data_IF_858436892269
#
_entry.id   IF_858436892269
#
_cell.length_a   1.000
_cell.length_b   1.000
_cell.length_c   1.000
_cell.angle_alpha   90.00
_cell.angle_beta   90.00
_cell.angle_gamma   90.00
#
_symmetry.space_group_name_H-M   'P 1'
#
loop_
_entity.id
_entity.type
_entity.pdbx_description
1 polymer ?
#
# COMPACT_ATOMS: atom_id res chain seq x y z
N UNK A 1 8.67 5.38 6.90
CA UNK A 1 8.43 4.41 6.03
C UNK A 1 9.97 3.11 6.62
N UNK A 2 9.98 2.20 7.34
CA UNK A 2 10.82 1.06 7.62
C UNK A 2 10.98 0.50 6.79
N UNK A 3 11.64 0.67 5.40
CA UNK A 3 12.22 -0.53 4.58
C UNK A 3 13.85 -0.87 5.29
N UNK A 4 14.40 -1.86 5.07
CA UNK A 4 15.41 -2.52 4.78
C UNK A 4 16.32 -1.41 4.69
N UNK A 5 17.59 -0.94 5.28
CA UNK A 5 18.44 0.06 4.95
C UNK A 5 19.39 -0.68 4.48
N UNK A 6 19.79 -1.87 4.70
CA UNK A 6 21.10 -3.00 4.30
C UNK A 6 20.50 -3.99 3.68
N UNK A 7 20.06 -4.19 2.10
CA UNK A 7 19.00 -4.80 1.34
C UNK A 7 20.24 -6.12 1.59
N UNK A 8 21.29 -5.86 0.67
CA UNK A 8 22.71 -7.57 1.19
C UNK A 8 22.20 -8.09 1.87
N UNK A 9 22.56 -7.25 3.13
CA UNK A 9 22.76 -8.24 4.73
C UNK A 9 21.07 -8.93 4.78
N UNK A 10 20.07 -7.91 4.50
CA UNK A 10 18.67 -8.48 5.08
C UNK A 10 18.06 -9.48 4.34
N UNK A 11 18.59 -9.63 2.94
CA UNK A 11 18.12 -10.67 2.13
C UNK A 11 18.72 -12.01 2.38
N UNK A 12 19.95 -12.11 2.48
CA UNK A 12 20.97 -12.81 2.85
C UNK A 12 20.28 -13.89 4.46
N UNK A 13 20.25 -12.66 5.42
CA UNK A 13 19.71 -13.16 6.66
C UNK A 13 18.52 -14.39 6.33
N UNK A 14 17.41 -13.13 5.73
CA UNK A 14 16.07 -14.08 5.35
C UNK A 14 16.32 -15.56 4.20
N UNK A 15 17.34 -15.54 3.42
CA UNK A 15 17.72 -16.97 2.61
C UNK A 15 18.15 -17.84 3.40
N UNK A 16 18.94 -17.63 4.75
CA UNK A 16 19.42 -18.92 5.31
C UNK A 16 18.69 -19.01 6.22
N UNK A 17 17.44 -18.37 6.71
CA UNK A 17 16.52 -18.83 8.07
C UNK A 17 15.36 -19.58 7.34
N UNK A 18 15.11 -18.97 5.99
CA UNK A 18 14.03 -19.90 4.84
C UNK A 18 14.88 -21.09 4.77
N UNK A 19 16.37 -21.19 4.44
CA UNK A 19 16.67 -22.85 4.26
C UNK A 19 17.01 -23.28 5.08
N UNK A 20 17.38 -22.91 6.27
CA UNK A 20 17.48 -23.16 7.61
C UNK A 20 16.32 -24.22 7.93
N UNK A 21 14.71 -23.58 7.60
CA UNK A 21 13.97 -23.97 8.56
C UNK A 21 14.06 -23.27 10.06
N UNK A 22 14.13 -22.12 9.86
CA UNK A 22 14.68 -21.40 11.32
C UNK A 22 15.71 -22.10 11.97
N UNK A 23 16.50 -23.06 11.50
CA UNK A 23 17.71 -23.54 12.65
C UNK A 23 18.63 -23.13 12.87
N UNK A 24 19.21 -22.05 11.48
CA UNK A 24 20.14 -21.30 11.56
C UNK A 24 20.48 -20.27 12.71
N UNK A 25 18.80 -19.80 12.82
CA UNK A 25 18.59 -18.64 13.80
C UNK A 25 17.91 -18.63 15.02
N UNK A 26 17.08 -19.82 15.26
CA UNK A 26 15.91 -20.22 16.18
C UNK A 26 16.62 -22.29 16.39
N UNK A 27 16.04 -22.04 17.50
CA UNK A 27 16.44 -23.76 17.84
C UNK A 27 15.19 -24.44 17.41
N UNK A 28 14.52 -23.81 16.64
CA UNK A 28 12.81 -24.63 16.54
C UNK A 28 13.14 -25.28 15.25
N UNK A 29 12.19 -25.92 14.47
CA UNK A 29 12.32 -26.86 13.48
C UNK A 29 10.67 -26.10 12.62
N UNK A 30 9.96 -24.97 13.02
CA UNK A 30 8.99 -24.42 12.09
C UNK A 30 9.18 -24.14 11.10
N UNK A 31 7.95 -24.74 10.20
CA UNK A 31 8.06 -23.80 9.07
C UNK A 31 8.21 -21.80 8.89
N UNK A 32 9.04 -21.37 8.77
CA UNK A 32 9.09 -19.63 8.37
C UNK A 32 8.10 -19.32 7.43
N UNK A 33 7.28 -18.61 7.99
CA UNK A 33 5.68 -17.99 6.95
C UNK A 33 6.82 -16.29 6.38
N UNK A 34 6.92 -15.96 5.34
CA UNK A 34 7.41 -14.75 4.99
C UNK A 34 5.99 -13.54 4.84
N UNK A 35 5.97 -12.86 5.33
CA UNK A 35 4.80 -11.71 5.54
C UNK A 35 5.50 -10.67 5.03
N UNK A 36 5.03 -9.59 3.37
CA UNK A 36 4.93 -8.43 3.10
C UNK A 36 3.88 -7.33 3.72
N UNK A 37 3.92 -6.48 3.97
CA UNK A 37 2.69 -5.17 4.34
C UNK A 37 2.86 -4.50 3.38
N UNK A 38 3.96 -4.23 2.56
CA UNK A 38 3.64 -3.12 1.48
C UNK A 38 4.21 -3.67 -0.10
N UNK A 39 3.50 -3.58 -0.73
CA UNK A 39 3.44 -3.72 -2.17
C UNK A 39 4.00 -2.59 -2.71
N UNK A 40 3.25 -1.48 -2.91
CA UNK A 40 4.38 -0.47 -2.92
C UNK A 40 5.91 -0.62 -4.14
N UNK A 41 5.88 -0.71 -5.52
CA UNK A 41 7.29 -0.56 -5.86
C UNK A 41 7.39 0.70 -5.97
N UNK A 42 7.40 1.92 -5.93
CA UNK A 42 8.08 3.61 -5.71
C UNK A 42 6.78 3.99 -4.58
N UNK A 43 7.45 4.84 -4.19
CA UNK A 43 6.53 6.04 -3.09
C UNK A 43 7.56 7.39 -3.21
N UNK A 44 6.71 8.32 -3.00
CA UNK A 44 6.91 9.22 -2.34
C UNK A 44 7.56 10.19 -0.97
N UNK A 45 8.72 10.84 -1.51
CA UNK A 45 9.82 11.36 -0.02
C UNK A 45 10.08 12.83 -0.36
N UNK A 46 10.60 13.46 0.42
CA UNK A 46 11.36 14.64 0.35
C UNK A 46 12.44 14.79 -0.88
N UNK A 47 12.71 13.69 -1.62
CA UNK A 47 13.55 13.98 -2.80
C UNK A 47 12.81 14.05 -3.83
N UNK A 48 13.26 14.82 -5.38
CA UNK A 48 12.02 15.45 -6.50
C UNK A 48 11.39 13.93 -7.29
N UNK A 49 12.07 13.08 -7.24
CA UNK A 49 11.77 11.50 -7.69
C UNK A 49 11.46 10.67 -6.76
N UNK A 50 10.19 9.92 -7.09
CA UNK A 50 9.64 8.84 -6.42
C UNK A 50 11.38 7.53 -6.02
N UNK A 51 10.49 7.02 -4.94
CA UNK A 51 11.64 6.30 -4.67
C UNK A 51 11.33 4.73 -4.30
N UNK A 52 12.49 3.78 -4.27
CA UNK A 52 11.77 2.24 -4.26
C UNK A 52 11.56 1.95 -3.18
N UNK A 53 10.19 1.34 -3.11
CA UNK A 53 9.55 0.89 -2.05
C UNK A 53 9.82 -0.99 -1.78
N UNK A 54 9.51 -0.91 -0.46
CA UNK A 54 9.36 -2.27 -0.14
C UNK A 54 8.56 -3.70 -0.95
N UNK A 55 8.34 -3.21 -1.86
CA UNK A 55 7.39 -3.96 -3.47
C UNK A 55 9.28 -3.96 -4.30
N UNK A 56 10.04 -2.84 -4.36
CA UNK A 56 11.05 -3.43 -5.04
C UNK A 56 11.50 -4.31 -4.12
N UNK A 57 11.94 -4.16 -2.94
CA UNK A 57 12.58 -5.09 -2.02
C UNK A 57 12.51 -6.33 -1.87
N UNK A 58 10.48 -7.00 -2.22
CA UNK A 58 10.57 -7.91 -2.05
C UNK A 58 10.66 -8.89 -3.95
N UNK A 59 10.64 -7.96 -5.08
CA UNK A 59 10.85 -8.68 -5.90
C UNK A 59 12.56 -8.90 -6.31
N UNK A 60 13.60 -7.76 -5.49
CA UNK A 60 15.29 -8.32 -5.32
C UNK A 60 15.04 -9.85 -4.48
N UNK A 61 14.54 -9.65 -3.35
CA UNK A 61 14.57 -11.10 -2.37
C UNK A 61 14.30 -12.13 -3.22
N UNK A 62 12.94 -11.96 -4.04
CA UNK A 62 12.45 -13.26 -4.63
C UNK A 62 12.96 -13.78 -5.75
N UNK A 63 13.55 -13.04 -6.42
CA UNK A 63 14.58 -12.98 -7.62
C UNK A 63 15.77 -13.59 -7.04
N UNK A 64 16.66 -13.32 -5.84
CA UNK A 64 17.42 -13.71 -5.42
C UNK A 64 17.38 -15.35 -4.70
N UNK A 65 16.28 -15.56 -4.30
CA UNK A 65 15.76 -17.02 -2.94
C UNK A 65 15.75 -18.08 -4.67
N UNK A 66 15.47 -17.53 -5.71
CA UNK A 66 14.62 -18.34 -7.16
C UNK A 66 16.25 -18.58 -7.65
N UNK A 67 17.39 -17.98 -7.88
CA UNK A 67 18.37 -18.29 -8.37
C UNK A 67 19.08 -19.22 -7.32
N UNK A 68 18.76 -18.79 -5.59
CA UNK A 68 19.28 -19.52 -4.92
C UNK A 68 18.79 -21.27 -4.64
N UNK A 69 17.48 -21.32 -4.54
CA UNK A 69 16.54 -22.60 -4.28
C UNK A 69 15.91 -23.20 -5.34
N UNK A 70 16.24 -22.46 -6.80
CA UNK A 70 15.53 -23.29 -7.76
C UNK A 70 13.78 -23.28 -7.78
N UNK A 71 13.21 -22.41 -6.32
CA UNK A 71 11.78 -22.21 -6.49
C UNK A 71 11.50 -20.73 -6.00
N UNK A 72 9.88 -20.45 -6.77
CA UNK A 72 9.55 -19.08 -5.94
C UNK A 72 9.79 -19.04 -4.54
N UNK A 73 10.04 -18.35 -3.94
CA UNK A 73 9.50 -17.19 -2.41
C UNK A 73 8.43 -17.28 -2.54
N UNK A 74 8.06 -18.70 -1.33
CA UNK A 74 6.40 -18.48 -0.64
C UNK A 74 6.77 -17.17 0.33
N UNK A 75 5.27 -16.79 0.33
CA UNK A 75 5.08 -15.37 0.82
C UNK A 75 3.58 -14.74 0.67
N UNK A 76 3.35 -14.18 1.55
CA UNK A 76 2.38 -13.49 1.90
C UNK A 76 2.20 -12.10 1.92
N UNK A 77 1.08 -11.41 1.11
CA UNK A 77 1.47 -9.86 0.49
C UNK A 77 0.15 -9.11 0.93
N UNK A 78 -0.05 -8.65 1.84
CA UNK A 78 -0.77 -6.77 2.59
C UNK A 78 -0.20 -6.02 2.23
N UNK A 79 -1.12 -5.10 2.43
CA UNK A 79 -1.47 -3.42 2.07
C UNK A 79 -1.82 -3.73 0.95
N UNK A 80 -2.58 -2.23 0.64
CA UNK A 80 -3.02 -1.60 -0.41
C UNK A 80 -2.16 -2.16 -2.00
N UNK A 81 -3.08 -2.79 -2.60
CA UNK A 81 -4.03 -2.91 -3.05
C UNK A 81 -5.30 -3.84 -2.72
N UNK A 82 -4.76 -4.58 -1.32
CA UNK A 82 -5.66 -5.79 -1.07
C UNK A 82 -6.78 -5.43 -0.27
N UNK A 83 -8.20 -5.67 -0.33
CA UNK A 83 -9.33 -5.39 -0.15
C UNK A 83 -9.32 -5.72 1.48
N UNK A 84 -8.29 -6.31 2.00
CA UNK A 84 -8.30 -7.38 3.47
C UNK A 84 -7.99 -5.94 4.46
N UNK A 85 -7.28 -4.90 3.91
CA UNK A 85 -7.09 -4.07 4.59
C UNK A 85 -7.97 -2.71 4.64
N UNK A 86 -9.01 -3.05 3.06
CA UNK A 86 -10.04 -1.75 3.14
C UNK A 86 -11.19 -2.26 4.24
N UNK A 87 -11.31 -3.58 4.07
CA UNK A 87 -12.43 -4.02 4.92
C UNK A 87 -12.25 -3.60 6.00
N UNK A 88 -10.55 -4.39 6.61
CA UNK A 88 -10.19 -3.75 8.21
C UNK A 88 -10.66 -2.48 8.58
N UNK A 89 -10.17 -1.59 7.67
CA UNK A 89 -10.23 -0.02 7.61
C UNK A 89 -11.87 0.47 7.99
N UNK A 90 -12.66 0.08 6.87
CA UNK A 90 -13.75 0.34 7.12
C UNK A 90 -14.59 -0.01 8.00
N UNK A 91 -14.26 -1.18 8.67
CA UNK A 91 -14.66 -1.64 10.54
C UNK A 91 -13.94 -0.72 11.14
N UNK A 92 -12.96 -0.49 10.98
CA UNK A 92 -12.44 0.54 12.26
C UNK A 92 -12.84 2.18 12.07
N UNK A 93 -13.06 2.61 10.69
CA UNK A 93 -14.12 3.75 11.09
C UNK A 93 -15.90 3.76 10.93
N UNK A 94 -16.28 2.97 10.60
CA UNK A 94 -17.20 2.44 11.47
C UNK A 94 -17.25 2.74 12.92
N UNK A 95 -16.42 1.46 13.34
CA UNK A 95 -16.59 1.79 14.90
C UNK A 95 -16.65 3.31 15.63
N UNK A 96 -15.22 4.25 14.92
CA UNK A 96 -14.78 5.38 15.14
C UNK A 96 -16.26 6.67 14.89
N UNK A 97 -17.30 6.14 13.55
CA UNK A 97 -18.22 6.97 13.37
C UNK A 97 -19.29 7.18 14.46
N UNK A 98 -19.26 5.67 15.06
CA UNK A 98 -20.61 5.07 16.12
C UNK A 98 -20.22 5.64 17.56
N UNK A 99 -18.93 5.75 17.66
CA UNK A 99 -18.30 6.33 18.92
C UNK A 99 -18.64 7.39 18.78
N UNK A 100 -18.59 8.54 17.84
CA UNK A 100 -18.62 10.22 18.01
C UNK A 100 -20.41 10.38 17.54
N UNK A 101 -21.27 9.04 17.84
CA UNK A 101 -22.59 9.63 17.74
C UNK A 101 -23.05 9.20 16.49
N UNK A 102 -22.38 8.86 15.36
CA UNK A 102 -23.12 9.01 13.98
C UNK A 102 -23.20 7.30 13.67
N UNK A 103 -24.96 7.17 13.28
CA UNK A 103 -25.20 6.37 12.40
C UNK A 103 -24.86 5.51 11.68
N UNK A 104 -24.52 5.96 10.59
CA UNK A 104 -24.20 5.35 9.60
C UNK A 104 -22.77 5.97 8.38
N UNK A 105 -21.88 5.44 7.80
CA UNK A 105 -21.03 6.00 7.21
C UNK A 105 -20.91 5.52 5.93
N UNK A 106 -21.69 6.27 4.75
CA UNK A 106 -22.47 6.04 3.68
C UNK A 106 -21.60 6.27 2.29
N UNK A 107 -19.97 6.87 2.63
CA UNK A 107 -18.79 7.25 1.73
C UNK A 107 -17.80 7.25 2.75
N UNK A 108 -16.55 6.98 1.69
CA UNK A 108 -15.47 6.68 2.39
C UNK A 108 -14.43 7.64 1.52
N UNK A 109 -13.85 8.99 1.44
CA UNK A 109 -12.50 9.15 0.25
C UNK A 109 -11.57 8.85 0.50
N UNK A 110 -11.10 7.96 -0.41
CA UNK A 110 -9.69 7.29 0.01
C UNK A 110 -8.86 8.33 -1.26
N UNK A 111 -8.39 9.20 -0.62
CA UNK A 111 -7.24 10.23 -1.19
C UNK A 111 -5.81 9.94 -1.01
N UNK A 112 -5.18 10.02 -2.23
CA UNK A 112 -3.71 9.31 -2.31
C UNK A 112 -2.61 9.75 -3.41
N UNK A 113 -1.68 9.54 -3.51
CA UNK A 113 -1.28 10.28 -4.75
C UNK A 113 -0.09 8.97 -5.74
N UNK A 114 -0.56 7.53 -5.22
CA UNK A 114 -0.26 6.27 -5.86
C UNK A 114 -1.33 5.23 -6.52
N UNK A 115 -1.54 5.70 -7.90
CA UNK A 115 -2.60 5.20 -8.43
C UNK A 115 -2.38 3.38 -8.43
N UNK A 116 -1.53 2.84 -8.88
CA UNK A 116 -1.52 1.32 -8.50
C UNK A 116 -1.58 1.18 -7.21
N UNK A 117 -2.09 1.78 -6.31
CA UNK A 117 -1.75 1.22 -4.50
C UNK A 117 -2.98 1.65 -4.10
N UNK A 118 -3.16 3.35 -4.17
CA UNK A 118 -4.49 4.21 -3.68
C UNK A 118 -6.10 4.25 -4.29
N UNK A 119 -5.63 4.10 -5.18
CA UNK A 119 -6.47 4.16 -6.35
C UNK A 119 -7.13 2.54 -6.76
N UNK A 120 -6.20 1.97 -7.14
CA UNK A 120 -6.79 0.70 -7.37
C UNK A 120 -7.66 -0.19 -6.27
N UNK A 121 -6.73 0.23 -5.22
CA UNK A 121 -7.02 -0.56 -3.37
C UNK A 121 -8.51 -0.04 -3.55
N UNK A 122 -8.72 1.28 -2.96
CA UNK A 122 -10.03 1.70 -3.51
C UNK A 122 -10.96 1.24 -4.27
N UNK A 123 -10.85 1.51 -5.47
CA UNK A 123 -11.50 0.69 -6.63
C UNK A 123 -12.14 -0.91 -5.85
N UNK A 124 -11.20 -1.37 -5.70
CA UNK A 124 -11.11 -3.02 -5.97
C UNK A 124 -12.37 -3.32 -4.49
N UNK A 125 -12.18 -2.68 -3.08
CA UNK A 125 -12.89 -2.67 -2.05
C UNK A 125 -14.54 -2.13 -2.24
N UNK A 126 -14.84 -1.52 -3.25
CA UNK A 126 -15.47 -0.59 -4.08
C UNK A 126 -16.61 0.33 -2.86
N UNK A 127 -17.60 0.06 -2.86
CA UNK A 127 -18.46 1.21 -2.23
C UNK A 127 -18.25 0.87 -0.82
N UNK A 128 -18.47 1.65 0.10
CA UNK A 128 -18.57 2.97 0.36
C UNK A 128 -17.12 3.75 -0.12
N UNK A 129 -16.14 3.13 -0.46
CA UNK A 129 -15.16 4.05 -0.82
C UNK A 129 -15.06 4.48 -2.05
N UNK A 130 -14.60 5.93 -2.27
CA UNK A 130 -14.58 6.35 -3.24
C UNK A 130 -13.21 7.19 -3.38
N UNK A 131 -12.14 6.58 -4.79
CA UNK A 131 -11.20 6.93 -4.91
C UNK A 131 -10.69 8.69 -5.52
N UNK A 132 -10.07 9.06 -4.65
CA UNK A 132 -9.40 10.26 -5.11
C UNK A 132 -7.66 10.68 -5.11
N UNK A 133 -7.50 11.29 -6.55
CA UNK A 133 -5.87 11.03 -6.74
C UNK A 133 -5.44 12.43 -6.50
N UNK A 134 -4.61 12.64 -6.20
CA UNK A 134 -3.74 14.16 -5.61
C UNK A 134 -2.22 14.09 -6.35
N UNK A 135 -2.18 15.39 -6.84
CA UNK A 135 -0.94 15.01 -8.27
C UNK A 135 0.70 15.60 -6.85
N UNK A 136 0.45 15.67 -5.67
CA UNK A 136 1.84 16.03 -5.20
C UNK A 136 3.01 14.83 -4.80
N UNK A 137 2.74 13.65 -5.00
CA UNK A 137 3.79 12.49 -5.26
C UNK A 137 3.95 11.87 -6.07
N UNK A 138 3.69 10.42 -6.02
CA UNK A 138 3.86 9.44 -6.84
C UNK A 138 3.33 9.62 -8.40
N UNK A 139 2.06 9.68 -8.07
CA UNK A 139 1.37 10.59 -9.28
C UNK A 139 1.38 12.39 -9.29
N UNK A 140 2.06 12.94 -10.23
CA UNK A 140 2.22 14.67 -10.82
C UNK A 140 1.52 15.35 -11.82
N UNK A 141 2.08 16.51 -12.11
CA UNK A 141 1.18 17.25 -12.94
C UNK A 141 2.03 16.91 -14.20
N UNK A 142 3.17 16.39 -13.97
CA UNK A 142 3.51 15.88 -15.63
C UNK A 142 2.75 14.81 -16.38
N UNK A 143 2.28 14.12 -15.09
CA UNK A 143 1.62 12.44 -15.33
C UNK A 143 0.07 12.65 -16.22
N UNK A 144 -0.34 13.58 -16.30
CA UNK A 144 -1.94 13.95 -17.04
C UNK A 144 -3.04 14.49 -16.24
N UNK A 145 -4.13 14.38 -16.78
CA UNK A 145 -5.33 14.93 -15.54
C UNK A 145 -5.60 13.51 -14.87
N UNK A 146 -5.34 12.14 -15.21
CA UNK A 146 -5.78 11.08 -14.30
C UNK A 146 -5.04 10.48 -15.18
N UNK A 147 -4.86 8.77 -14.14
CA UNK A 147 -3.91 7.95 -14.58
C UNK A 147 -5.04 7.17 -15.28
N UNK A 148 -4.68 6.40 -16.83
CA UNK A 148 -5.19 6.08 -17.77
C UNK A 148 -5.84 4.07 -17.14
N UNK A 149 -5.04 4.00 -16.18
CA UNK A 149 -4.83 2.34 -16.11
C UNK A 149 -5.26 2.44 -14.36
N UNK A 150 -5.57 3.46 -13.65
CA UNK A 150 -6.17 3.24 -12.45
C UNK A 150 -6.90 4.75 -12.38
N UNK A 151 -8.03 4.88 -13.26
CA UNK A 151 -8.22 6.17 -12.98
C UNK A 151 -9.04 6.20 -11.42
N UNK A 152 -8.85 7.41 -10.84
CA UNK A 152 -9.63 8.07 -9.95
C UNK A 152 -10.81 8.48 -10.50
N UNK A 153 -11.68 8.87 -9.17
CA UNK A 153 -13.33 9.49 -9.65
C UNK A 153 -13.41 11.19 -9.64
N UNK A 154 -12.52 11.98 -8.79
CA UNK A 154 -11.55 12.79 -8.52
C UNK A 154 -10.34 13.27 -8.25
N UNK A 155 -9.94 13.98 -9.14
CA UNK A 155 -8.07 14.40 -9.23
C UNK A 155 -8.10 15.53 -8.46
N UNK A 156 -7.28 16.16 -7.88
CA UNK A 156 -7.21 17.48 -7.55
C UNK A 156 -5.83 17.92 -7.27
N UNK A 157 -5.05 18.84 -6.87
CA UNK A 157 -3.71 18.99 -7.02
C UNK A 157 -3.09 18.64 -5.77
N UNK A 158 -3.98 19.19 -4.71
CA UNK A 158 -3.45 18.62 -3.12
C UNK A 158 -4.64 18.29 -2.80
N UNK A 159 -4.11 17.31 -1.23
CA UNK A 159 -4.96 16.96 0.00
C UNK A 159 -5.67 18.22 0.29
N UNK A 160 -5.09 19.78 0.36
CA UNK A 160 -6.16 20.73 0.86
C UNK A 160 -7.14 21.35 -0.06
N UNK A 161 -7.00 21.19 -1.27
CA UNK A 161 -7.83 21.52 -2.40
C UNK A 161 -9.22 20.62 -2.43
N UNK A 162 -8.72 18.67 -2.25
CA UNK A 162 -9.84 17.83 -2.05
C UNK A 162 -10.15 17.95 -0.91
N UNK A 163 -9.80 18.26 0.42
CA UNK A 163 -10.78 18.07 1.52
C UNK A 163 -11.65 19.87 1.17
N UNK A 164 -11.21 21.23 0.87
CA UNK A 164 -12.03 22.38 0.75
C UNK A 164 -13.07 21.66 -0.32
N UNK A 165 -12.71 21.03 -1.48
CA UNK A 165 -13.80 20.77 -2.31
C UNK A 165 -15.03 20.19 -1.52
N UNK A 166 -14.62 18.86 -1.48
CA UNK A 166 -15.46 17.85 -0.70
C UNK A 166 -16.31 18.37 0.58
N UNK A 167 -15.64 19.40 1.69
CA UNK A 167 -16.54 19.54 2.76
C UNK A 167 -17.53 20.92 2.34
N UNK A 168 -17.20 21.56 0.98
CA UNK A 168 -18.15 22.86 0.32
C UNK A 168 -19.39 21.71 -0.07
N UNK A 169 -18.65 21.16 -0.67
CA UNK A 169 -19.80 19.89 -1.19
C UNK A 169 -20.74 19.55 -0.19
N UNK A 170 -20.53 18.57 0.33
CA UNK A 170 -21.16 17.76 1.57
C UNK A 170 -21.63 19.49 2.22
N UNK A 171 -21.78 20.23 2.38
CA UNK A 171 -22.53 21.70 3.12
C UNK A 171 -23.49 22.14 2.14
N UNK A 172 -23.16 22.25 0.88
CA UNK A 172 -24.05 22.41 -0.12
C UNK A 172 -25.52 21.21 -0.53
N UNK A 173 -25.12 20.35 0.09
CA UNK A 173 -26.06 19.02 0.07
C UNK A 173 -27.12 19.17 0.83
#
# INVERSE_FOLDING_TARGET
MSDSTDWGRDIQIICDILQSNSRVVFSTQEEVQVYFTNPDFIWANEFPFPRFGQGAFRLALEKIYQELVGKPLPYIQYGKPCAVQYRFMEDLLRKQAISQGYTDLEVIYAIGDNPAADIRGARNAGKPWIPILVKTGCFSTNDGDNDPNDPADYVFQDVNEAISTLVQKLSSS
#
